data_IF_703273173602
#
_entry.id   IF_703273173602
#
_cell.length_a   1.000
_cell.length_b   1.000
_cell.length_c   1.000
_cell.angle_alpha   90.00
_cell.angle_beta   90.00
_cell.angle_gamma   90.00
#
_symmetry.space_group_name_H-M   'P 1'
#
loop_
_entity.id
_entity.type
_entity.pdbx_description
1 polymer ?
2 non-polymer ?
3 non-polymer ?
4 non-polymer ?
5 water ?
#
# COMPACT_ATOMS: atom_id res chain seq x y z
N UNK A 1 -21.48 -2.78 -1.25
CA UNK A 1 -21.89 -3.84 -2.20
C UNK A 1 -21.45 -5.20 -1.70
N UNK A 2 -20.14 -5.38 -1.52
CA UNK A 2 -19.63 -6.63 -0.93
C UNK A 2 -18.75 -6.28 0.27
N UNK A 3 -19.27 -6.46 1.50
CA UNK A 3 -18.49 -6.18 2.70
C UNK A 3 -17.33 -7.18 2.84
N UNK A 4 -17.51 -8.40 2.37
CA UNK A 4 -16.46 -9.45 2.42
C UNK A 4 -15.23 -8.97 1.67
N UNK A 5 -15.44 -8.39 0.50
CA UNK A 5 -14.34 -7.87 -0.34
C UNK A 5 -13.73 -6.65 0.37
N UNK A 6 -14.55 -5.78 0.94
CA UNK A 6 -14.02 -4.62 1.67
C UNK A 6 -13.13 -5.04 2.86
N UNK A 7 -13.54 -6.09 3.57
CA UNK A 7 -12.77 -6.53 4.73
C UNK A 7 -11.49 -7.29 4.36
N UNK A 8 -11.52 -8.03 3.25
CA UNK A 8 -10.33 -8.61 2.66
C UNK A 8 -9.30 -7.53 2.31
N UNK A 9 -9.78 -6.45 1.68
CA UNK A 9 -8.95 -5.30 1.33
C UNK A 9 -8.30 -4.68 2.57
N UNK A 10 -9.11 -4.56 3.62
CA UNK A 10 -8.66 -3.96 4.86
C UNK A 10 -7.57 -4.79 5.51
N UNK A 11 -7.84 -6.10 5.62
CA UNK A 11 -6.91 -7.03 6.24
C UNK A 11 -5.60 -7.07 5.44
N UNK A 12 -5.69 -7.10 4.11
CA UNK A 12 -4.50 -7.05 3.28
C UNK A 12 -3.74 -5.75 3.55
N UNK A 13 -4.46 -4.61 3.61
CA UNK A 13 -3.85 -3.31 3.90
C UNK A 13 -3.08 -3.30 5.21
N UNK A 14 -3.68 -3.82 6.28
CA UNK A 14 -3.03 -3.99 7.56
C UNK A 14 -1.71 -4.76 7.47
N UNK A 15 -1.70 -5.85 6.71
CA UNK A 15 -0.48 -6.65 6.57
C UNK A 15 0.61 -5.94 5.74
N UNK A 16 0.22 -5.24 4.66
CA UNK A 16 1.14 -4.36 3.95
C UNK A 16 1.79 -3.40 4.93
N UNK A 17 0.99 -2.81 5.81
CA UNK A 17 1.51 -1.84 6.75
C UNK A 17 2.49 -2.48 7.75
N UNK A 18 2.19 -3.68 8.25
CA UNK A 18 3.04 -4.30 9.24
C UNK A 18 4.42 -4.63 8.67
N UNK A 19 4.50 -5.21 7.46
CA UNK A 19 5.84 -5.55 7.02
C UNK A 19 6.55 -4.33 6.48
N UNK A 20 5.77 -3.35 6.01
CA UNK A 20 6.34 -2.04 5.72
C UNK A 20 7.04 -1.47 6.95
N UNK A 21 6.30 -1.40 8.06
CA UNK A 21 6.88 -0.88 9.30
C UNK A 21 8.06 -1.73 9.76
N UNK A 22 7.91 -3.05 9.64
CA UNK A 22 8.96 -3.98 9.99
C UNK A 22 10.20 -3.74 9.14
N UNK A 23 9.97 -3.55 7.84
CA UNK A 23 11.06 -3.34 6.91
C UNK A 23 11.71 -1.99 7.16
N UNK A 24 10.91 -1.00 7.58
CA UNK A 24 11.46 0.31 7.88
C UNK A 24 12.57 0.18 8.91
N UNK A 25 12.40 -0.73 9.86
CA UNK A 25 13.35 -0.87 11.00
C UNK A 25 14.63 -1.61 10.65
N UNK A 26 14.85 -1.96 9.39
CA UNK A 26 16.05 -2.68 8.99
C UNK A 26 16.76 -2.07 7.79
N UNK A 27 18.09 -2.04 7.86
CA UNK A 27 18.95 -1.54 6.80
C UNK A 27 18.94 -2.48 5.59
N UNK A 28 18.73 -3.79 5.84
CA UNK A 28 18.59 -4.78 4.78
C UNK A 28 17.51 -5.79 5.17
N UNK A 29 16.57 -6.07 4.25
CA UNK A 29 15.48 -7.01 4.49
C UNK A 29 15.61 -8.23 3.58
N UNK A 30 15.27 -9.42 4.05
CA UNK A 30 15.39 -10.59 3.20
C UNK A 30 14.53 -10.38 1.95
N UNK A 31 14.88 -10.99 0.80
CA UNK A 31 13.98 -10.94 -0.36
C UNK A 31 12.63 -11.60 -0.06
N UNK A 32 12.60 -12.54 0.88
CA UNK A 32 11.36 -13.19 1.27
C UNK A 32 10.37 -12.16 1.83
N UNK A 33 10.86 -11.31 2.75
CA UNK A 33 10.03 -10.31 3.40
C UNK A 33 9.63 -9.24 2.40
N UNK A 34 10.62 -8.77 1.61
CA UNK A 34 10.38 -7.77 0.59
C UNK A 34 9.32 -8.31 -0.37
N UNK A 35 9.44 -9.58 -0.76
CA UNK A 35 8.43 -10.18 -1.63
C UNK A 35 7.05 -10.36 -1.00
N UNK A 36 6.97 -10.61 0.31
CA UNK A 36 5.67 -10.76 0.96
C UNK A 36 4.90 -9.43 0.91
N UNK A 37 5.63 -8.37 1.24
CA UNK A 37 5.07 -7.03 1.25
C UNK A 37 4.50 -6.74 -0.14
N UNK A 38 5.29 -7.06 -1.15
CA UNK A 38 4.90 -6.61 -2.45
C UNK A 38 3.78 -7.50 -3.00
N UNK A 39 3.76 -8.81 -2.71
CA UNK A 39 2.61 -9.63 -3.06
C UNK A 39 1.33 -9.18 -2.37
N UNK A 40 1.47 -8.76 -1.12
CA UNK A 40 0.34 -8.21 -0.39
C UNK A 40 -0.11 -6.88 -1.01
N UNK A 41 0.85 -6.04 -1.38
CA UNK A 41 0.52 -4.78 -2.03
C UNK A 41 -0.33 -5.03 -3.29
N UNK A 42 0.10 -6.00 -4.07
CA UNK A 42 -0.58 -6.38 -5.32
C UNK A 42 -2.03 -6.78 -5.02
N UNK A 43 -2.25 -7.55 -3.96
CA UNK A 43 -3.59 -8.02 -3.63
C UNK A 43 -4.50 -6.96 -3.02
N UNK A 44 -3.97 -6.01 -2.22
CA UNK A 44 -4.80 -4.88 -1.78
C UNK A 44 -5.22 -4.00 -2.97
N UNK A 45 -4.28 -3.71 -3.87
CA UNK A 45 -4.56 -3.00 -5.11
C UNK A 45 -5.65 -3.77 -5.88
N UNK A 46 -5.41 -5.03 -6.19
CA UNK A 46 -6.45 -5.80 -6.89
C UNK A 46 -7.83 -5.77 -6.23
N UNK A 47 -7.90 -5.87 -4.89
CA UNK A 47 -9.19 -5.90 -4.22
C UNK A 47 -9.83 -4.51 -4.27
N UNK A 48 -8.98 -3.48 -4.27
CA UNK A 48 -9.54 -2.14 -4.37
C UNK A 48 -10.25 -1.92 -5.69
N UNK A 49 -9.58 -2.28 -6.79
CA UNK A 49 -10.20 -2.23 -8.10
C UNK A 49 -11.49 -3.05 -8.15
N UNK A 50 -11.44 -4.24 -7.57
CA UNK A 50 -12.60 -5.13 -7.60
C UNK A 50 -13.79 -4.39 -7.00
N UNK A 51 -13.59 -3.61 -5.94
CA UNK A 51 -14.68 -2.85 -5.33
C UNK A 51 -15.27 -1.75 -6.21
N UNK A 52 -14.48 -1.11 -7.08
CA UNK A 52 -15.06 -0.14 -7.98
C UNK A 52 -15.88 -0.75 -9.12
N UNK A 53 -16.14 -2.07 -9.09
CA UNK A 53 -16.75 -2.81 -10.20
C UNK A 53 -17.83 -3.74 -9.77
N UNK A 59 -19.39 6.20 0.06
CA UNK A 59 -18.83 7.38 0.74
C UNK A 59 -19.18 8.51 -0.24
N UNK A 60 -18.14 9.15 -0.80
CA UNK A 60 -18.26 10.16 -1.86
C UNK A 60 -17.40 9.68 -3.02
N UNK A 61 -17.74 10.04 -4.28
CA UNK A 61 -16.84 9.76 -5.40
C UNK A 61 -15.49 10.47 -5.34
N UNK A 62 -15.44 11.70 -4.80
CA UNK A 62 -14.21 12.48 -4.78
C UNK A 62 -13.18 11.91 -3.81
N UNK A 63 -13.64 11.35 -2.69
CA UNK A 63 -12.78 10.64 -1.76
C UNK A 63 -12.22 9.30 -2.28
N UNK A 64 -13.08 8.44 -2.84
CA UNK A 64 -12.62 7.29 -3.62
C UNK A 64 -11.62 7.64 -4.73
N UNK A 65 -11.86 8.73 -5.44
CA UNK A 65 -10.94 9.14 -6.50
C UNK A 65 -9.55 9.45 -5.95
N UNK A 66 -9.49 10.21 -4.85
CA UNK A 66 -8.26 10.62 -4.19
C UNK A 66 -7.46 9.39 -3.74
N UNK A 67 -8.15 8.48 -3.07
CA UNK A 67 -7.58 7.26 -2.54
C UNK A 67 -6.99 6.38 -3.64
N UNK A 68 -7.71 6.29 -4.75
CA UNK A 68 -7.35 5.51 -5.91
C UNK A 68 -6.12 6.12 -6.55
N UNK A 69 -6.16 7.43 -6.78
CA UNK A 69 -5.00 8.10 -7.32
C UNK A 69 -3.77 7.88 -6.43
N UNK A 70 -3.89 8.04 -5.10
CA UNK A 70 -2.78 7.86 -4.16
C UNK A 70 -2.30 6.40 -4.15
N UNK A 71 -3.23 5.44 -4.22
CA UNK A 71 -2.81 4.05 -4.34
C UNK A 71 -1.90 3.83 -5.54
N UNK A 72 -2.32 4.30 -6.71
CA UNK A 72 -1.54 4.13 -7.91
C UNK A 72 -0.14 4.73 -7.77
N UNK A 73 -0.08 5.89 -7.09
CA UNK A 73 1.17 6.62 -6.92
C UNK A 73 2.06 5.81 -5.98
N UNK A 74 1.48 5.24 -4.92
CA UNK A 74 2.29 4.49 -3.96
C UNK A 74 2.78 3.21 -4.63
N UNK A 75 1.90 2.54 -5.38
CA UNK A 75 2.27 1.33 -6.09
C UNK A 75 3.38 1.63 -7.12
N UNK A 76 3.23 2.69 -7.89
CA UNK A 76 4.29 3.05 -8.86
C UNK A 76 5.60 3.33 -8.12
N UNK A 77 5.55 3.97 -6.95
CA UNK A 77 6.76 4.29 -6.16
C UNK A 77 7.44 2.99 -5.75
N UNK A 78 6.66 2.05 -5.25
CA UNK A 78 7.18 0.75 -4.82
C UNK A 78 7.85 0.02 -5.96
N UNK A 79 7.26 0.03 -7.16
CA UNK A 79 7.84 -0.65 -8.35
C UNK A 79 9.27 -0.16 -8.59
N UNK A 80 9.52 1.14 -8.48
CA UNK A 80 10.89 1.66 -8.65
C UNK A 80 11.80 1.03 -7.58
N UNK A 81 11.31 0.86 -6.36
CA UNK A 81 12.13 0.33 -5.29
C UNK A 81 12.46 -1.16 -5.50
N UNK A 82 11.70 -1.81 -6.37
CA UNK A 82 11.88 -3.25 -6.63
C UNK A 82 13.19 -3.47 -7.39
N UNK A 83 13.67 -2.42 -8.08
CA UNK A 83 14.89 -2.50 -8.86
C UNK A 83 16.19 -2.28 -8.09
N UNK A 84 16.06 -1.90 -6.82
CA UNK A 84 17.14 -1.50 -5.94
C UNK A 84 17.43 -2.58 -4.89
N UNK A 85 18.67 -3.09 -4.85
CA UNK A 85 19.10 -3.91 -3.73
C UNK A 85 19.04 -3.12 -2.43
N UNK A 86 19.41 -1.83 -2.46
CA UNK A 86 19.13 -0.99 -1.31
C UNK A 86 18.42 0.30 -1.66
N UNK A 87 17.28 0.46 -0.99
CA UNK A 87 16.53 1.70 -0.98
C UNK A 87 17.00 2.54 0.21
N UNK A 88 17.32 3.81 -0.06
CA UNK A 88 17.79 4.75 0.94
C UNK A 88 16.71 5.28 1.88
N UNK A 89 17.10 5.86 3.04
CA UNK A 89 16.21 6.69 3.85
C UNK A 89 15.30 7.63 3.06
N UNK A 90 15.88 8.35 2.08
CA UNK A 90 15.10 9.30 1.29
C UNK A 90 13.94 8.60 0.58
N UNK A 91 14.27 7.61 -0.25
CA UNK A 91 13.29 6.77 -0.91
C UNK A 91 12.30 6.19 0.10
N UNK A 92 12.82 5.57 1.17
CA UNK A 92 11.98 4.78 2.06
C UNK A 92 10.95 5.65 2.77
N UNK A 93 11.36 6.88 3.09
CA UNK A 93 10.51 7.83 3.79
C UNK A 93 9.52 8.54 2.85
N UNK A 94 9.95 8.80 1.62
CA UNK A 94 9.00 9.37 0.64
C UNK A 94 7.89 8.35 0.36
N UNK A 95 8.21 7.05 0.33
CA UNK A 95 7.24 5.99 0.13
C UNK A 95 6.29 5.88 1.33
N UNK A 96 6.87 5.99 2.54
CA UNK A 96 6.07 5.92 3.75
C UNK A 96 5.04 7.05 3.80
N UNK A 97 5.46 8.28 3.46
CA UNK A 97 4.59 9.45 3.49
C UNK A 97 3.39 9.28 2.57
N UNK A 98 3.66 8.83 1.33
CA UNK A 98 2.61 8.57 0.39
C UNK A 98 1.68 7.49 0.93
N UNK A 99 2.26 6.43 1.51
CA UNK A 99 1.45 5.28 1.87
C UNK A 99 0.52 5.73 2.98
N UNK A 100 1.10 6.56 3.85
CA UNK A 100 0.24 7.19 4.91
C UNK A 100 -1.07 7.92 4.49
N UNK A 101 -0.95 8.51 3.30
CA UNK A 101 -2.11 9.23 2.78
C UNK A 101 -3.17 8.27 2.26
N UNK A 102 -2.72 7.14 1.69
CA UNK A 102 -3.59 6.08 1.25
C UNK A 102 -4.38 5.49 2.41
N UNK A 103 -3.67 5.17 3.50
CA UNK A 103 -4.28 4.63 4.70
C UNK A 103 -5.30 5.59 5.28
N UNK A 104 -4.89 6.86 5.44
CA UNK A 104 -5.76 7.89 5.99
C UNK A 104 -7.08 8.00 5.21
N UNK A 105 -6.99 8.07 3.88
CA UNK A 105 -8.17 8.25 3.05
C UNK A 105 -9.08 7.03 3.07
N UNK A 106 -8.47 5.83 3.10
CA UNK A 106 -9.24 4.62 3.29
C UNK A 106 -9.97 4.59 4.62
N UNK A 107 -9.27 4.94 5.72
CA UNK A 107 -9.90 5.10 7.03
C UNK A 107 -10.95 6.21 7.03
N UNK A 108 -10.76 7.29 6.25
CA UNK A 108 -11.75 8.35 6.14
C UNK A 108 -13.02 7.85 5.46
N UNK A 109 -12.92 6.74 4.75
CA UNK A 109 -14.11 6.17 4.08
C UNK A 109 -14.80 5.22 5.06
N UNK A 110 -14.09 4.78 6.09
CA UNK A 110 -14.65 3.86 7.11
C UNK A 110 -15.32 4.69 8.21
X LIG B 1 -10.89 1.22 1.76
X LIG B 1 -6.08 0.82 2.06
X LIG B 1 -5.84 0.71 -2.77
X LIG B 1 -10.54 1.35 -3.10
X LIG B 1 -9.58 1.13 2.23
X LIG B 1 -9.24 1.08 3.60
X LIG B 1 -7.91 0.96 3.68
X LIG B 1 -7.40 0.94 2.37
X LIG B 1 -7.07 0.88 4.95
X LIG B 1 -10.18 1.15 4.78
X LIG B 1 -10.68 -0.26 5.07
X LIG B 1 -11.36 -0.31 6.41
X LIG B 1 -10.80 0.18 7.43
X LIG B 1 -12.48 -0.88 6.49
X LIG B 1 -5.63 0.76 0.74
X LIG B 1 -4.29 0.55 0.43
X LIG B 1 -4.21 0.55 -0.91
X LIG B 1 -5.56 0.65 -1.43
X LIG B 1 -3.12 0.40 1.40
X LIG B 1 -2.98 0.27 -1.67
X LIG B 1 -3.01 -0.20 -2.90
X LIG B 1 -7.06 0.90 -3.31
X LIG B 1 -7.33 0.99 -4.68
X LIG B 1 -8.70 1.15 -4.76
X LIG B 1 -9.21 1.18 -3.44
X LIG B 1 -6.31 0.89 -5.82
X LIG B 1 -9.56 1.31 -5.96
X LIG B 1 -9.11 1.25 -7.20
X LIG B 1 -10.99 1.34 -1.76
X LIG B 1 -12.40 1.49 -1.44
X LIG B 1 -12.55 1.43 -0.09
X LIG B 1 -11.18 1.29 0.41
X LIG B 1 -13.52 1.64 -2.44
X LIG B 1 -13.90 1.54 0.69
X LIG B 1 -14.72 0.25 0.57
X LIG B 1 -16.09 0.36 1.26
X LIG B 1 -16.97 -0.53 1.22
X LIG B 1 -16.42 1.36 1.88
X LIG B 1 -8.40 1.05 1.49
X LIG B 1 -6.36 0.81 -0.39
X LIG B 1 -8.18 1.05 -2.59
X LIG B 1 -10.27 1.23 -0.64
X LIG B 1 -8.37 1.07 -0.51
X LIG C 1 -23.85 -1.15 5.39
X LIG C 1 -23.07 -0.34 5.91
X LIG C 1 -24.80 -1.69 5.97
X LIG C 1 -23.64 -1.52 3.91
X LIG C 1 -23.63 -0.40 3.06
X LIG C 1 -22.36 -2.35 3.70
X LIG C 1 -21.63 -2.13 2.39
X LIG C 1 -21.98 -2.77 1.40
X LIG C 1 -20.67 -1.35 2.38
X LIG D 1 9.00 -1.50 -0.83
X LIG D 1 4.34 -1.19 -2.26
X LIG D 1 3.17 0.71 2.12
X LIG D 1 7.76 0.38 3.51
X LIG D 1 7.83 -1.60 -1.55
X LIG D 1 7.74 -2.18 -2.82
X LIG D 1 6.43 -2.09 -3.22
X LIG D 1 5.70 -1.47 -2.21
X LIG D 1 5.83 -2.58 -4.51
X LIG D 1 8.89 -2.79 -3.60
X LIG D 1 9.33 -4.08 -2.91
X LIG D 1 10.83 -4.27 -2.89
X LIG D 1 11.62 -3.30 -3.04
X LIG D 1 11.30 -5.40 -2.74
X LIG D 1 3.66 -0.62 -1.20
X LIG D 1 2.29 -0.32 -1.29
X LIG D 1 1.94 0.23 -0.07
X LIG D 1 3.12 0.24 0.80
X LIG D 1 1.33 -0.54 -2.46
X LIG D 1 0.55 0.66 0.17
X LIG D 1 0.18 1.31 1.24
X LIG D 1 4.32 0.78 2.89
X LIG D 1 4.42 1.32 4.18
X LIG D 1 5.75 1.22 4.55
X LIG D 1 6.44 0.64 3.48
X LIG D 1 3.27 1.87 4.99
X LIG D 1 6.39 1.56 5.83
X LIG D 1 5.70 1.75 6.95
X LIG D 1 8.42 -0.13 2.39
X LIG D 1 9.89 -0.33 2.45
X LIG D 1 10.25 -0.83 1.26
X LIG D 1 9.00 -0.96 0.46
X LIG D 1 10.81 -0.01 3.64
X LIG D 1 11.68 -1.19 0.88
X LIG D 1 12.15 -2.55 1.45
X LIG D 1 13.67 -2.69 1.24
X LIG D 1 14.26 -3.65 1.83
X LIG D 1 14.30 -1.87 0.48
X LIG D 1 6.55 -1.18 -1.18
X LIG D 1 4.13 -0.29 0.06
X LIG D 1 5.54 0.36 2.49
X LIG D 1 7.91 -0.55 1.20
X LIG D 1 6.09 -0.47 0.65
X LIG E 1 20.70 -0.21 -5.71
#
# INVERSE_FOLDING_TARGET
GSPELREKHRALAEQVYADGQEMLKNTSNSPELREKHRALAEQVYATGQEMLKNGSVSPSPELREKHRALAEQVYATGQEMLKNTSNSPELREKHRALAEQVYATGQEMLKN
HEM CHA CHB CHC CHD C1A C2A C3A C4A CMA CAA CBA CGA O1A O2A C1B C2B C3B C4B CMB CAB CBB C1C C2C C3C C4C CMC CAC CBC C1D C2D C3D C4D CMD CAD CBD CGD O1D O2D NA NB NC ND FE
LMR C1 O1A O1B C2 O2 C3 C4 O4A O4B
HEM CHA CHB CHC CHD C1A C2A C3A C4A CMA CAA CBA CGA O1A O2A C1B C2B C3B C4B CMB CAB CBB C1C C2C C3C C4C CMC CAC CBC C1D C2D C3D C4D CMD CAD CBD CGD O1D O2D NA NB NC ND FE
CL CL
#
